data_IF_005706083005
#
_entry.id   IF_005706083005
#
_cell.length_a   1.000
_cell.length_b   1.000
_cell.length_c   1.000
_cell.angle_alpha   90.00
_cell.angle_beta   90.00
_cell.angle_gamma   90.00
#
_symmetry.space_group_name_H-M   'P 1'
#
loop_
_entity.id
_entity.type
_entity.pdbx_description
1 polymer ?
#
# COMPACT_ATOMS: atom_id res chain seq x y z
N UNK A 1 -8.00 -43.41 -2.13
CA UNK A 1 -7.33 -42.63 -1.81
C UNK A 1 -7.24 -41.85 0.02
N UNK A 2 -6.90 -42.68 1.14
CA UNK A 2 -7.25 -42.80 2.20
C UNK A 2 -5.70 -43.09 2.41
N UNK A 3 -4.55 -42.52 3.35
CA UNK A 3 -3.13 -42.83 3.13
C UNK A 3 -2.16 -41.57 2.40
N UNK A 4 -1.93 -40.66 3.20
CA UNK A 4 -0.27 -40.32 2.61
C UNK A 4 -0.54 -38.60 3.26
N UNK A 5 -1.04 -39.03 4.59
CA UNK A 5 -0.70 -38.00 5.74
C UNK A 5 -0.59 -38.37 6.81
N UNK A 6 0.92 -38.86 7.03
CA UNK A 6 1.79 -38.94 8.51
C UNK A 6 3.36 -39.50 7.91
N UNK A 7 3.95 -38.04 7.48
CA UNK A 7 5.51 -38.18 7.71
C UNK A 7 5.74 -36.79 6.88
N UNK A 8 6.15 -35.66 8.44
CA UNK A 8 6.92 -34.80 8.36
C UNK A 8 6.66 -33.79 9.08
N UNK A 9 5.43 -33.96 9.84
CA UNK A 9 5.46 -33.72 11.27
C UNK A 9 6.32 -34.15 12.13
N UNK A 10 7.42 -34.09 12.28
CA UNK A 10 8.42 -34.32 13.92
C UNK A 10 10.41 -33.70 13.13
N UNK A 11 10.21 -32.47 13.65
CA UNK A 11 11.59 -31.81 14.11
C UNK A 11 11.74 -31.24 14.99
N UNK A 12 11.89 -31.30 16.20
CA UNK A 12 11.36 -30.14 16.95
C UNK A 12 12.28 -28.78 16.68
N UNK A 13 11.94 -27.80 16.64
CA UNK A 13 12.16 -26.48 16.67
C UNK A 13 13.41 -25.62 17.61
N UNK A 14 13.94 -26.74 18.60
CA UNK A 14 14.69 -26.32 19.45
C UNK A 14 15.99 -26.90 19.60
N UNK A 15 16.47 -26.65 17.93
CA UNK A 15 18.08 -27.37 17.74
C UNK A 15 19.03 -25.80 17.51
N UNK A 16 18.37 -24.85 17.21
CA UNK A 16 18.79 -23.71 16.60
C UNK A 16 18.93 -22.16 17.81
N UNK A 17 18.82 -22.82 19.55
CA UNK A 17 19.11 -22.14 20.24
C UNK A 17 20.14 -22.49 20.82
N UNK A 18 21.18 -21.81 20.34
CA UNK A 18 22.80 -22.08 20.96
C UNK A 18 24.02 -21.87 20.21
N UNK A 19 23.84 -20.15 20.00
CA UNK A 19 25.71 -19.67 20.87
C UNK A 19 25.63 -18.57 20.40
N UNK A 20 25.48 -17.75 21.10
CA UNK A 20 25.56 -15.59 20.79
C UNK A 20 25.33 -15.61 22.06
N UNK A 21 25.55 -16.16 23.60
CA UNK A 21 25.40 -15.21 25.26
C UNK A 21 27.50 -15.22 25.22
N UNK A 22 27.62 -13.97 25.12
CA UNK A 22 28.47 -12.78 25.66
C UNK A 22 28.74 -12.31 24.71
N UNK A 23 28.59 -11.30 24.81
CA UNK A 23 29.15 -9.96 24.67
C UNK A 23 28.12 -8.50 24.18
N UNK A 24 26.91 -8.69 24.54
CA UNK A 24 25.61 -7.78 24.56
C UNK A 24 25.89 -7.03 26.05
N UNK A 25 26.01 -7.74 27.28
CA UNK A 25 25.60 -7.73 28.96
C UNK A 25 26.59 -6.05 29.48
N UNK A 26 26.67 -5.42 28.57
CA UNK A 26 27.95 -4.52 28.94
C UNK A 26 27.31 -2.73 27.86
N UNK A 27 26.41 -2.34 27.77
CA UNK A 27 25.71 -1.18 27.51
C UNK A 27 24.29 -1.24 28.03
N UNK A 28 24.25 -0.67 29.67
CA UNK A 28 23.11 -0.37 30.31
C UNK A 28 22.79 1.39 30.14
N UNK A 29 22.84 1.54 29.03
CA UNK A 29 21.97 3.02 28.53
C UNK A 29 20.23 2.23 28.37
N UNK A 30 19.50 2.20 29.38
CA UNK A 30 18.05 2.63 29.26
C UNK A 30 17.81 3.39 27.82
N UNK A 31 17.25 3.07 26.88
CA UNK A 31 16.94 3.47 25.64
C UNK A 31 15.74 4.15 26.41
N UNK A 32 15.60 5.45 26.60
CA UNK A 32 14.60 6.68 27.04
C UNK A 32 13.34 6.30 25.98
N UNK A 33 12.47 5.23 26.17
CA UNK A 33 11.49 5.54 25.75
C UNK A 33 10.67 6.81 25.37
N UNK A 34 10.68 7.56 24.20
CA UNK A 34 10.66 8.57 23.77
C UNK A 34 8.49 8.51 24.24
N UNK A 35 8.49 9.64 24.93
CA UNK A 35 6.80 9.23 25.41
C UNK A 35 6.10 9.29 24.07
N UNK A 36 5.70 8.76 23.83
CA UNK A 36 4.37 9.09 22.61
C UNK A 36 3.90 10.20 22.99
N UNK A 37 3.44 10.96 21.85
CA UNK A 37 2.21 11.86 21.96
C UNK A 37 1.16 11.36 23.03
N UNK A 38 0.87 12.60 23.74
CA UNK A 38 -0.66 12.12 23.96
C UNK A 38 -1.70 11.97 22.90
N UNK A 39 -2.26 11.13 22.51
CA UNK A 39 -3.20 10.64 21.59
C UNK A 39 -2.94 9.11 21.04
N UNK A 40 -1.45 8.70 20.78
CA UNK A 40 -1.45 7.60 20.27
C UNK A 40 -2.09 6.37 21.37
N UNK A 41 -3.02 5.10 20.27
CA UNK A 41 -3.59 4.09 21.05
C UNK A 41 -2.39 3.72 21.99
N UNK A 42 -2.04 3.65 23.03
CA UNK A 42 -1.05 2.95 23.97
C UNK A 42 -1.06 1.53 23.60
N UNK A 43 -0.21 1.41 23.01
CA UNK A 43 0.62 0.07 23.05
C UNK A 43 1.28 -0.13 24.40
N UNK A 44 0.09 -1.49 25.55
CA UNK A 44 0.83 -1.49 26.72
C UNK A 44 1.89 -1.84 26.78
N UNK A 45 2.96 -1.45 27.96
CA UNK A 45 4.02 -1.85 28.00
C UNK A 45 4.88 -3.68 27.98
N UNK A 46 3.49 -4.18 28.32
CA UNK A 46 4.08 -5.68 27.67
C UNK A 46 3.73 -5.49 26.32
N UNK A 47 2.61 -5.27 25.68
CA UNK A 47 3.29 -5.28 24.31
C UNK A 47 4.42 -4.44 23.37
N UNK A 48 4.96 -3.47 23.91
CA UNK A 48 5.80 -2.80 23.28
C UNK A 48 7.62 -3.63 24.29
N UNK A 49 7.59 -3.87 24.89
CA UNK A 49 8.46 -5.01 25.70
C UNK A 49 7.98 -6.37 25.03
N UNK A 50 7.24 -6.94 24.28
CA UNK A 50 7.79 -8.27 23.75
C UNK A 50 7.63 -7.70 22.39
N UNK A 51 7.26 -6.28 21.72
CA UNK A 51 7.91 -6.33 20.21
C UNK A 51 9.32 -5.50 20.49
N UNK A 52 9.12 -4.76 21.69
CA UNK A 52 11.42 -4.91 21.24
C UNK A 52 12.12 -5.96 21.70
N UNK A 53 11.21 -7.13 22.62
CA UNK A 53 12.14 -8.35 22.55
C UNK A 53 12.48 -9.01 21.32
N UNK A 54 11.11 -8.78 20.62
CA UNK A 54 10.94 -9.84 18.97
C UNK A 54 12.17 -8.81 17.78
N UNK A 55 11.96 -7.66 17.96
CA UNK A 55 12.60 -6.60 16.97
C UNK A 55 14.02 -7.10 17.55
N UNK A 56 14.84 -7.10 18.73
CA UNK A 56 15.88 -7.38 19.32
C UNK A 56 16.71 -8.41 18.90
N UNK A 57 15.97 -9.53 18.89
CA UNK A 57 16.07 -11.07 18.95
C UNK A 57 16.09 -10.98 17.26
N UNK A 58 15.28 -10.55 16.68
CA UNK A 58 15.25 -10.47 15.18
C UNK A 58 16.24 -9.18 14.11
N UNK A 59 16.67 -8.31 15.16
CA UNK A 59 17.87 -7.58 14.57
C UNK A 59 19.13 -7.64 13.98
N UNK A 60 19.37 -9.03 14.24
CA UNK A 60 20.97 -9.45 14.28
C UNK A 60 19.86 -10.50 12.26
N UNK A 61 19.13 -10.24 12.57
CA UNK A 61 18.74 -10.75 11.22
C UNK A 61 18.12 -10.38 9.87
N UNK A 62 17.85 -8.84 10.40
CA UNK A 62 17.44 -8.04 9.67
C UNK A 62 18.91 -7.40 8.25
N UNK A 63 19.73 -7.58 8.72
CA UNK A 63 20.76 -7.35 7.72
C UNK A 63 21.47 -8.93 7.23
N UNK A 64 20.80 -9.70 7.85
CA UNK A 64 21.77 -11.19 7.79
C UNK A 64 21.00 -11.95 7.34
N UNK A 65 19.86 -12.02 6.43
CA UNK A 65 19.30 -13.21 5.74
C UNK A 65 19.88 -12.88 3.97
N UNK A 66 21.50 -13.26 4.28
CA UNK A 66 22.04 -13.02 3.36
C UNK A 66 21.98 -15.29 3.19
N UNK A 67 21.71 -15.11 1.90
CA UNK A 67 21.79 -16.59 1.27
C UNK A 67 22.71 -17.82 1.89
N UNK A 68 21.75 -18.40 2.07
CA UNK A 68 21.47 -19.51 2.49
C UNK A 68 20.78 -19.98 0.48
N UNK A 69 21.85 -20.72 -0.17
CA UNK A 69 21.87 -21.19 -1.16
C UNK A 69 20.61 -22.11 -0.87
N UNK A 70 19.39 -22.36 -0.63
CA UNK A 70 18.99 -23.07 -0.91
C UNK A 70 18.34 -24.04 -2.25
N UNK A 71 18.85 -25.08 -2.73
CA UNK A 71 18.77 -25.69 -3.77
C UNK A 71 17.33 -25.47 -4.29
N UNK A 72 15.90 -25.41 -3.59
CA UNK A 72 14.78 -25.04 -4.33
C UNK A 72 14.41 -23.57 -4.60
N UNK A 73 15.41 -22.92 -4.71
CA UNK A 73 15.28 -21.67 -4.67
C UNK A 73 14.90 -21.76 -6.94
N UNK A 74 14.21 -21.20 -7.06
CA UNK A 74 13.34 -20.60 -8.58
C UNK A 74 14.44 -19.48 -9.28
N UNK A 75 15.82 -20.21 -10.30
CA UNK A 75 16.63 -19.36 -11.07
C UNK A 75 16.11 -18.22 -12.02
N UNK A 76 14.80 -17.48 -11.74
CA UNK A 76 14.61 -16.38 -12.19
C UNK A 76 15.78 -15.32 -12.74
N UNK A 77 15.68 -14.42 -13.47
CA UNK A 77 16.13 -13.05 -13.57
C UNK A 77 14.88 -12.32 -13.72
N UNK A 78 15.67 -10.56 -13.42
CA UNK A 78 14.91 -9.15 -14.03
C UNK A 78 14.31 -9.21 -15.04
N UNK A 79 14.36 -10.39 -16.54
CA UNK A 79 13.51 -10.22 -17.38
C UNK A 79 12.54 -11.17 -17.40
N UNK A 80 12.27 -12.31 -16.04
CA UNK A 80 11.02 -12.62 -15.73
C UNK A 80 10.15 -11.86 -15.34
N UNK A 81 10.91 -10.30 -14.62
CA UNK A 81 9.62 -9.83 -14.40
C UNK A 81 9.71 -8.24 -14.92
N UNK A 82 10.22 -8.72 -16.15
CA UNK A 82 9.96 -7.16 -17.02
C UNK A 82 8.56 -7.12 -17.19
N UNK A 83 8.32 -5.39 -17.13
CA UNK A 83 7.19 -5.14 -17.42
C UNK A 83 6.83 -3.70 -18.37
N UNK A 84 5.82 -3.96 -19.15
CA UNK A 84 5.65 -2.40 -19.88
C UNK A 84 6.17 -0.79 -19.40
N UNK A 85 5.82 0.09 -20.16
CA UNK A 85 5.78 1.27 -19.26
C UNK A 85 7.00 1.99 -19.30
N UNK A 86 7.38 3.21 -18.28
CA UNK A 86 8.76 3.79 -18.12
C UNK A 86 9.49 2.67 -17.66
N UNK A 87 10.97 2.83 -17.97
CA UNK A 87 12.06 2.41 -17.57
C UNK A 87 13.13 2.28 -16.48
N UNK A 88 13.97 2.11 -15.84
CA UNK A 88 15.05 2.53 -15.47
C UNK A 88 15.57 3.23 -16.31
N UNK A 89 16.34 4.77 -15.82
CA UNK A 89 16.79 5.29 -16.08
C UNK A 89 15.57 6.14 -17.80
N UNK A 90 14.55 6.14 -17.72
CA UNK A 90 14.27 6.53 -18.77
C UNK A 90 13.26 7.96 -18.36
N UNK A 91 13.44 8.40 -17.68
CA UNK A 91 13.37 9.76 -17.22
C UNK A 91 14.29 10.68 -17.35
N UNK A 92 14.21 11.82 -17.93
CA UNK A 92 15.33 12.95 -18.09
C UNK A 92 15.47 13.93 -16.92
N UNK A 93 14.21 13.70 -16.11
CA UNK A 93 14.43 14.80 -15.20
C UNK A 93 13.86 13.61 -14.08
N UNK A 94 14.74 13.32 -13.13
CA UNK A 94 14.33 12.14 -11.67
C UNK A 94 12.91 13.18 -11.42
N UNK A 95 12.40 12.01 -10.16
CA UNK A 95 11.21 12.27 -9.44
C UNK A 95 11.90 12.98 -8.31
N UNK A 96 11.57 13.94 -7.78
CA UNK A 96 12.14 15.46 -7.19
C UNK A 96 11.34 14.25 -5.72
N UNK A 97 12.24 15.06 -4.44
CA UNK A 97 11.96 14.50 -2.99
C UNK A 97 10.72 15.35 -2.81
N UNK A 98 9.83 14.89 -2.20
CA UNK A 98 8.37 15.39 -1.46
C UNK A 98 8.47 16.83 -1.09
N UNK A 99 10.10 16.98 -0.13
CA UNK A 99 10.48 18.16 0.95
C UNK A 99 10.24 19.98 -0.19
N UNK A 100 10.46 19.28 -1.55
CA UNK A 100 9.93 20.51 -2.65
C UNK A 100 8.86 20.72 -2.60
N UNK A 101 8.10 19.64 -2.33
CA UNK A 101 6.25 20.42 -2.65
C UNK A 101 5.98 21.01 -1.18
N UNK A 102 6.72 21.29 -0.24
CA UNK A 102 5.41 21.00 1.15
C UNK A 102 6.18 22.86 1.31
N UNK A 103 7.19 23.55 0.77
CA UNK A 103 6.71 24.90 0.91
C UNK A 103 5.32 25.31 0.40
N UNK A 104 4.81 24.79 -0.29
CA UNK A 104 3.31 25.22 -0.60
C UNK A 104 2.16 24.02 -0.58
N UNK A 105 2.62 22.81 -0.32
CA UNK A 105 1.27 22.18 0.03
C UNK A 105 1.30 21.43 1.10
N UNK A 106 2.69 22.36 2.39
CA UNK A 106 2.29 21.35 4.01
C UNK A 106 2.25 22.99 4.53
N UNK A 107 1.56 22.59 5.86
CA UNK A 107 2.11 23.96 6.71
C UNK A 107 1.42 25.25 6.77
N UNK A 108 0.72 25.48 5.55
CA UNK A 108 -0.32 26.16 5.46
C UNK A 108 -1.79 26.39 6.09
N UNK A 109 -2.14 25.74 6.70
CA UNK A 109 -3.28 25.59 7.49
C UNK A 109 -2.81 25.03 8.76
N UNK A 110 -2.27 25.64 9.96
CA UNK A 110 -1.85 25.09 10.99
C UNK A 110 -3.03 24.85 11.99
N UNK A 111 -3.69 25.66 12.08
CA UNK A 111 -5.55 24.86 12.95
C UNK A 111 -6.23 24.05 12.36
N UNK A 112 -5.94 23.49 11.09
CA UNK A 112 -6.28 22.32 10.40
C UNK A 112 -5.44 21.50 9.73
N UNK A 113 -4.65 21.17 10.05
CA UNK A 113 -3.85 19.94 9.45
C UNK A 113 -3.77 18.90 8.73
N UNK A 114 -4.85 18.37 8.88
CA UNK A 114 -5.88 17.35 7.81
C UNK A 114 -6.58 17.69 7.19
N UNK A 115 -6.71 18.94 6.93
CA UNK A 115 -7.18 19.79 5.27
C UNK A 115 -5.70 20.00 4.48
N UNK A 116 -4.67 19.72 4.56
CA UNK A 116 -3.67 19.88 3.67
C UNK A 116 -3.26 18.37 3.11
N UNK A 117 -2.82 18.20 1.81
CA UNK A 117 -2.09 17.67 1.16
C UNK A 117 -1.19 16.86 1.36
N UNK A 118 -0.57 17.75 1.68
CA UNK A 118 1.12 16.89 2.60
C UNK A 118 1.33 16.13 3.30
N UNK A 119 0.00 17.26 4.68
CA UNK A 119 0.29 16.36 5.83
C UNK A 119 -0.82 15.03 5.76
N UNK A 120 -1.37 14.72 5.22
CA UNK A 120 -2.60 13.82 4.88
C UNK A 120 -1.93 12.69 4.25
N UNK A 121 -0.57 12.99 3.26
CA UNK A 121 -0.36 12.23 2.69
C UNK A 121 0.92 11.41 3.28
N UNK A 122 1.80 12.03 4.08
CA UNK A 122 2.52 11.57 4.93
C UNK A 122 2.16 11.04 6.07
N UNK A 123 0.92 10.81 6.95
CA UNK A 123 0.75 9.75 7.13
C UNK A 123 0.17 8.54 6.33
N UNK A 124 -0.23 8.82 5.09
CA UNK A 124 -0.81 7.11 4.46
C UNK A 124 0.29 6.18 4.60
N UNK A 125 -0.08 4.79 4.48
CA UNK A 125 0.85 4.18 3.78
C UNK A 125 1.58 3.82 2.48
N UNK A 126 1.09 5.07 1.43
CA UNK A 126 1.64 5.52 0.01
C UNK A 126 3.13 6.17 0.37
N UNK A 127 3.11 7.15 1.16
CA UNK A 127 4.44 7.69 1.72
C UNK A 127 4.75 6.91 3.05
N UNK A 128 4.67 5.71 3.06
CA UNK A 128 5.44 4.82 4.02
C UNK A 128 5.98 3.40 3.46
N UNK A 129 5.38 2.81 1.92
CA UNK A 129 5.32 1.73 1.07
C UNK A 129 6.68 1.47 1.11
N UNK A 130 7.80 2.11 1.19
CA UNK A 130 9.40 2.08 1.56
C UNK A 130 9.94 1.88 2.37
N UNK A 131 9.04 1.99 3.77
CA UNK A 131 9.57 1.99 5.23
C UNK A 131 8.90 0.69 5.73
N UNK A 132 7.78 0.35 4.94
CA UNK A 132 7.39 -1.21 5.44
C UNK A 132 7.89 -1.98 6.36
N UNK A 133 8.04 -2.36 7.41
CA UNK A 133 8.61 -3.69 7.33
C UNK A 133 8.04 -4.81 7.45
N UNK A 134 6.62 -5.17 7.19
CA UNK A 134 6.04 -5.98 6.57
C UNK A 134 6.36 -6.53 5.05
N UNK A 135 6.55 -5.50 4.64
CA UNK A 135 6.56 -5.47 3.37
C UNK A 135 8.33 -6.02 3.12
N UNK A 136 9.28 -5.68 3.61
CA UNK A 136 10.66 -5.72 3.33
C UNK A 136 10.74 -7.52 3.55
N UNK A 137 9.96 -7.92 4.93
CA UNK A 137 9.86 -9.07 5.23
C UNK A 137 9.20 -9.88 4.01
N UNK A 138 7.90 -10.16 3.18
CA UNK A 138 7.54 -10.54 2.14
C UNK A 138 8.16 -10.46 0.68
N UNK A 139 9.36 -8.89 0.76
CA UNK A 139 9.87 -9.05 0.09
C UNK A 139 11.34 -10.28 0.27
N UNK A 140 11.71 -10.27 1.05
CA UNK A 140 12.84 -10.96 1.58
C UNK A 140 12.44 -12.69 1.07
N UNK A 141 11.39 -12.99 1.73
CA UNK A 141 10.91 -14.15 1.08
C UNK A 141 10.25 -14.45 0.08
N UNK A 142 9.95 -13.61 -0.88
CA UNK A 142 9.69 -13.57 -2.21
C UNK A 142 11.34 -13.73 -3.03
N UNK A 143 12.25 -12.86 -2.64
CA UNK A 143 14.01 -13.23 -3.27
C UNK A 143 14.29 -14.40 -2.91
N UNK A 144 13.83 -14.98 -1.20
CA UNK A 144 14.30 -16.35 -1.46
C UNK A 144 13.69 -17.60 -2.17
N UNK A 145 12.30 -17.30 -2.67
CA UNK A 145 11.81 -18.39 -3.42
C UNK A 145 12.04 -18.00 -4.78
N UNK A 146 12.08 -16.96 -5.03
CA UNK A 146 12.81 -16.87 -7.03
C UNK A 146 13.67 -15.76 -6.96
N UNK A 147 14.71 -15.92 -7.60
CA UNK A 147 15.91 -14.83 -7.98
C UNK A 147 15.47 -13.99 -8.75
N UNK A 148 15.68 -12.16 -8.08
CA UNK A 148 15.68 -11.16 -8.35
C UNK A 148 13.91 -10.55 -8.53
N UNK A 149 12.78 -11.76 -7.77
CA UNK A 149 11.42 -11.46 -7.47
C UNK A 149 11.18 -9.83 -7.30
N UNK A 150 11.90 -9.22 -5.80
CA UNK A 150 11.63 -8.05 -5.90
C UNK A 150 12.04 -6.96 -6.30
N UNK A 151 12.38 -6.96 -7.86
CA UNK A 151 12.58 -6.20 -8.72
C UNK A 151 10.87 -5.57 -9.12
N UNK A 152 10.13 -6.40 -8.78
CA UNK A 152 8.71 -6.62 -9.75
C UNK A 152 7.77 -5.57 -8.30
N UNK A 153 8.58 -6.21 -6.78
CA UNK A 153 7.43 -4.84 -6.09
C UNK A 153 8.13 -3.92 -5.54
N UNK A 154 9.25 -3.53 -6.27
CA UNK A 154 9.90 -2.13 -5.98
C UNK A 154 9.78 -0.92 -7.05
N UNK A 155 8.91 -1.39 -7.75
CA UNK A 155 8.69 -0.69 -8.77
C UNK A 155 7.14 0.10 -8.10
N UNK A 156 5.96 -0.89 -7.51
CA UNK A 156 5.12 -0.38 -6.56
C UNK A 156 5.71 0.35 -5.34
N UNK A 157 6.44 -0.06 -4.55
CA UNK A 157 6.63 0.27 -3.22
C UNK A 157 7.69 1.40 -3.21
N UNK A 158 8.53 1.46 -4.20
CA UNK A 158 9.50 2.23 -4.10
C UNK A 158 9.91 3.09 -5.37
N UNK A 159 8.44 3.52 -6.51
CA UNK A 159 9.02 3.79 -7.48
C UNK A 159 9.58 5.09 -7.81
N UNK A 160 9.96 5.60 -6.74
CA UNK A 160 11.64 6.51 -7.82
C UNK A 160 12.71 6.16 -7.37
N UNK A 161 13.26 5.03 -6.32
CA UNK A 161 14.65 4.53 -6.38
C UNK A 161 14.20 3.62 -7.70
N UNK A 162 13.29 3.19 -8.16
CA UNK A 162 13.13 2.13 -9.16
C UNK A 162 13.39 2.64 -9.61
N UNK A 163 13.01 4.06 -10.90
CA UNK A 163 12.90 4.66 -11.88
C UNK A 163 14.44 5.38 -12.04
N UNK A 164 14.77 5.24 -11.30
CA UNK A 164 16.60 5.91 -11.01
C UNK A 164 17.61 4.67 -10.96
N UNK A 165 16.74 3.63 -11.19
CA UNK A 165 18.18 2.53 -11.17
C UNK A 165 18.26 1.90 -10.03
N UNK A 166 18.01 2.29 -8.83
CA UNK A 166 18.75 1.84 -7.46
C UNK A 166 17.88 0.25 -6.52
N UNK A 167 16.66 0.43 -7.85
CA UNK A 167 16.04 -1.11 -7.55
C UNK A 167 16.60 -2.58 -8.33
N UNK A 168 17.72 -1.84 -8.99
CA UNK A 168 18.38 -3.36 -9.60
C UNK A 168 18.33 -4.47 -8.51
N UNK A 169 18.96 -3.84 -7.66
CA UNK A 169 19.11 -4.63 -6.31
C UNK A 169 17.76 -4.99 -5.40
N UNK A 170 17.30 -6.37 -6.13
CA UNK A 170 15.97 -7.06 -5.65
C UNK A 170 15.33 -6.64 -4.37
N UNK A 171 16.84 -6.60 -3.28
CA UNK A 171 16.66 -6.74 -1.58
C UNK A 171 16.20 -5.50 -1.57
N UNK A 172 16.38 -4.53 -2.39
CA UNK A 172 16.17 -2.58 -2.15
C UNK A 172 17.42 -2.41 -1.19
N UNK A 173 18.29 -2.72 -1.04
CA UNK A 173 19.32 -2.16 -0.12
C UNK A 173 19.86 -0.96 -0.87
N UNK A 174 19.81 -1.00 -2.03
CA UNK A 174 20.33 0.31 -2.71
C UNK A 174 19.38 1.68 -2.76
N UNK A 175 18.29 1.19 -2.07
CA UNK A 175 17.37 2.82 -2.07
C UNK A 175 18.36 3.57 -0.91
N UNK A 176 18.12 4.82 -1.23
CA UNK A 176 18.47 5.75 -0.19
C UNK A 176 17.94 7.30 -0.06
N UNK A 177 17.79 7.61 1.28
CA UNK A 177 17.42 8.84 1.59
C UNK A 177 15.95 9.07 0.95
N UNK A 178 15.62 10.04 0.08
CA UNK A 178 13.84 10.41 -0.50
C UNK A 178 13.50 9.11 -0.99
N UNK A 179 13.79 8.06 -1.74
CA UNK A 179 13.66 6.55 -2.37
C UNK A 179 12.54 6.16 -0.78
N UNK A 180 12.91 6.48 0.71
CA UNK A 180 12.18 5.66 1.27
C UNK A 180 11.07 6.39 1.54
N UNK A 181 10.64 7.68 1.37
CA UNK A 181 9.38 8.47 0.80
C UNK A 181 8.51 7.58 0.32
N UNK A 182 8.58 6.28 -0.53
CA UNK A 182 7.60 5.54 -1.10
C UNK A 182 7.07 6.09 -2.21
N UNK A 183 5.69 5.88 -2.17
CA UNK A 183 4.56 6.85 -3.41
C UNK A 183 4.59 8.22 -3.40
N UNK A 184 5.38 8.99 -4.05
CA UNK A 184 5.68 10.32 -3.91
C UNK A 184 5.11 11.02 -4.89
N UNK A 185 4.54 12.43 -4.47
CA UNK A 185 3.42 13.14 -5.38
C UNK A 185 3.94 13.35 -6.85
N UNK A 186 5.56 13.39 -7.25
CA UNK A 186 5.62 13.45 -8.59
C UNK A 186 5.87 11.87 -9.13
N UNK A 187 5.45 10.82 -8.50
CA UNK A 187 5.24 9.44 -9.46
C UNK A 187 3.62 9.57 -9.53
N UNK A 188 2.65 10.05 -8.88
CA UNK A 188 1.33 10.09 -9.09
C UNK A 188 1.06 11.60 -10.07
N UNK A 189 1.60 12.64 -10.02
CA UNK A 189 0.92 13.70 -10.85
C UNK A 189 2.56 13.79 -11.51
N UNK A 190 2.92 12.96 -12.44
CA UNK A 190 3.50 12.76 -13.81
C UNK A 190 3.09 11.54 -14.31
N UNK A 191 2.30 10.72 -14.09
CA UNK A 191 1.76 9.43 -14.71
C UNK A 191 1.12 10.00 -15.44
N UNK A 192 1.22 9.30 -16.56
CA UNK A 192 0.70 9.49 -17.89
C UNK A 192 -0.37 8.02 -18.01
N UNK A 193 -1.32 8.41 -18.28
CA UNK A 193 -2.49 7.32 -18.98
C UNK A 193 -1.80 6.37 -20.10
N UNK A 194 -1.63 5.03 -19.99
CA UNK A 194 -1.27 4.44 -21.20
C UNK A 194 -2.01 4.44 -21.91
N UNK A 195 -3.35 4.81 -22.07
CA UNK A 195 -4.54 4.51 -23.06
C UNK A 195 -4.96 5.52 -23.39
N UNK A 196 -4.07 6.25 -24.53
CA UNK A 196 -4.52 7.85 -24.60
C UNK A 196 -6.08 7.71 -25.37
N UNK A 197 -6.46 9.02 -25.00
CA UNK A 197 -7.72 9.42 -25.46
C UNK A 197 -7.40 11.23 -25.77
N UNK A 198 -8.37 11.42 -26.87
CA UNK A 198 -8.39 12.68 -27.13
C UNK A 198 -8.59 13.97 -26.13
N UNK A 199 -9.16 13.52 -25.11
CA UNK A 199 -9.06 14.15 -23.82
C UNK A 199 -8.01 14.10 -22.89
N UNK A 200 -7.07 13.09 -22.89
CA UNK A 200 -6.05 13.65 -22.43
C UNK A 200 -4.95 14.79 -22.58
N UNK A 201 -3.52 15.35 -22.42
CA UNK A 201 -2.95 16.10 -22.69
C UNK A 201 -2.16 15.81 -24.40
N UNK A 202 -2.19 16.77 -24.94
CA UNK A 202 -1.23 16.47 -26.00
C UNK A 202 -0.38 15.86 -26.27
N UNK A 203 0.47 16.47 -25.60
CA UNK A 203 1.82 15.83 -24.61
C UNK A 203 2.19 14.31 -24.81
N UNK A 204 0.79 13.84 -24.13
CA UNK A 204 1.11 11.93 -23.86
C UNK A 204 1.67 11.82 -25.39
N UNK A 205 0.71 11.75 -26.02
CA UNK A 205 0.91 11.24 -27.37
C UNK A 205 2.42 10.90 -27.54
N UNK A 206 3.09 12.14 -27.93
CA UNK A 206 4.58 12.43 -27.48
C UNK A 206 5.76 11.23 -26.65
N UNK A 207 5.04 11.42 -25.01
CA UNK A 207 5.03 10.41 -24.08
C UNK A 207 5.40 9.11 -24.69
N UNK A 208 4.25 8.79 -25.06
CA UNK A 208 3.87 7.43 -24.91
C UNK A 208 4.46 6.83 -26.37
N UNK A 209 5.13 7.59 -27.53
CA UNK A 209 5.49 7.23 -28.80
C UNK A 209 6.97 6.93 -28.80
N UNK A 210 7.56 7.34 -27.06
CA UNK A 210 8.72 7.15 -27.30
C UNK A 210 9.36 5.81 -26.13
N UNK A 211 7.87 5.55 -25.58
CA UNK A 211 8.58 4.25 -25.07
C UNK A 211 9.05 3.00 -26.00
N UNK A 212 9.88 2.27 -25.02
CA UNK A 212 10.46 1.27 -25.94
C UNK A 212 9.65 -0.05 -26.00
N UNK A 213 8.04 -0.12 -24.70
CA UNK A 213 7.07 -0.78 -24.72
C UNK A 213 6.29 -0.74 -23.89
N UNK A 214 4.93 0.08 -24.44
CA UNK A 214 4.14 0.19 -24.23
C UNK A 214 3.04 -0.85 -23.68
N UNK A 215 2.03 -0.16 -22.02
CA UNK A 215 1.19 -1.31 -21.58
C UNK A 215 0.09 -1.54 -22.52
N UNK A 216 -0.14 -2.67 -22.51
CA UNK A 216 -0.90 -3.56 -23.46
C UNK A 216 -2.28 -3.61 -22.05
N UNK A 217 -1.88 -3.54 -20.79
CA UNK A 217 -2.96 -4.13 -20.10
C UNK A 217 -2.33 -2.86 -18.57
N UNK A 218 -3.62 -2.59 -17.94
CA UNK A 218 -3.30 -1.51 -16.66
C UNK A 218 -2.78 -2.72 -15.49
N UNK A 219 -2.03 -2.32 -14.83
CA UNK A 219 -1.69 -2.88 -13.29
C UNK A 219 -0.16 -3.08 -13.24
N UNK A 220 -0.08 -3.80 -12.29
CA UNK A 220 1.04 -4.80 -11.65
C UNK A 220 2.53 -3.57 -11.47
N UNK A 221 2.24 -2.40 -11.79
CA UNK A 221 3.23 -0.92 -11.86
C UNK A 221 3.78 -1.05 -13.02
N UNK A 222 2.95 -1.47 -13.81
CA UNK A 222 2.92 -0.63 -15.93
C UNK A 222 2.56 0.30 -15.92
N UNK A 223 3.38 1.49 -14.86
CA UNK A 223 3.42 2.84 -15.38
C UNK A 223 4.00 3.62 -16.33
N UNK A 224 3.82 4.47 -16.93
CA UNK A 224 4.22 5.59 -17.77
C UNK A 224 3.88 6.77 -16.88
N UNK A 225 5.37 7.16 -16.56
CA UNK A 225 5.74 8.47 -16.21
C UNK A 225 6.28 9.46 -17.26
N UNK A 226 6.39 10.96 -17.16
CA UNK A 226 6.29 12.13 -18.47
C UNK A 226 7.98 11.87 -17.87
N UNK A 227 9.12 11.81 -18.80
CA UNK A 227 10.27 11.56 -18.78
C UNK A 227 10.86 13.41 -18.03
N UNK A 228 10.02 14.38 -18.68
CA UNK A 228 10.28 15.88 -18.12
C UNK A 228 9.60 15.79 -16.96
N UNK A 229 9.84 17.24 -16.41
CA UNK A 229 9.07 17.76 -15.01
C UNK A 229 7.51 17.96 -15.63
N UNK A 230 6.85 17.61 -15.77
CA UNK A 230 5.43 18.00 -16.89
C UNK A 230 4.34 17.21 -15.76
N UNK A 231 4.08 18.09 -14.81
CA UNK A 231 3.00 17.70 -13.74
C UNK A 231 1.61 18.05 -14.05
N UNK A 232 0.80 17.27 -13.47
CA UNK A 232 -0.59 17.26 -13.62
C UNK A 232 -2.18 16.55 -13.07
N UNK A 233 -2.65 16.85 -13.27
CA UNK A 233 -3.69 17.00 -11.81
C UNK A 233 -5.52 17.26 -12.44
N UNK A 234 -6.30 17.22 -11.54
CA UNK A 234 -7.63 16.90 -12.20
C UNK A 234 -8.18 18.38 -12.25
N UNK A 235 -7.36 19.65 -12.16
CA UNK A 235 -7.87 21.04 -11.69
C UNK A 235 -6.91 21.72 -13.47
N UNK A 236 -7.55 22.38 -14.61
CA UNK A 236 -7.23 23.76 -14.86
C UNK A 236 -6.81 24.93 -13.82
N UNK A 237 -5.44 24.74 -13.56
CA UNK A 237 -4.99 25.90 -13.08
C UNK A 237 -4.56 27.06 -13.56
N UNK A 238 -5.18 27.53 -14.74
CA UNK A 238 -5.12 28.47 -15.34
C UNK A 238 -6.31 29.31 -15.23
N UNK A 239 -7.10 28.89 -15.53
CA UNK A 239 -8.84 29.52 -14.38
C UNK A 239 -8.87 30.18 -13.18
N UNK A 240 -7.91 29.22 -12.66
CA UNK A 240 -7.88 29.44 -11.14
C UNK A 240 -6.59 30.78 -10.65
N UNK A 241 -5.26 30.95 -11.59
CA UNK A 241 -4.52 31.86 -11.16
C UNK A 241 -4.16 32.36 -12.65
N UNK A 242 -3.90 33.80 -12.36
CA UNK A 242 -3.58 34.51 -13.14
C UNK A 242 -1.56 34.91 -13.23
N UNK A 243 -1.64 33.61 -12.67
CA UNK A 243 0.52 33.48 -12.48
C UNK A 243 0.43 32.60 -12.06
N UNK A 244 1.40 31.63 -12.40
CA UNK A 244 1.38 29.88 -12.48
C UNK A 244 2.40 29.64 -11.00
N UNK A 245 2.08 29.40 -10.01
CA UNK A 245 2.25 29.37 -8.86
C UNK A 245 3.93 28.31 -8.78
N UNK A 246 4.03 27.62 -9.84
CA UNK A 246 5.13 26.25 -10.38
C UNK A 246 6.14 26.88 -10.70
N UNK A 247 5.68 28.66 -11.44
CA UNK A 247 6.99 28.95 -12.04
C UNK A 247 8.50 29.51 -10.85
N UNK A 248 8.06 29.68 -9.75
CA UNK A 248 9.05 29.57 -9.01
C UNK A 248 10.36 28.38 -8.75
N UNK A 249 9.57 27.54 -9.29
CA UNK A 249 10.76 26.28 -9.68
C UNK A 249 10.85 26.16 -11.06
N UNK A 250 10.61 27.07 -11.76
CA UNK A 250 11.32 27.20 -13.32
C UNK A 250 10.23 26.49 -13.92
N UNK A 251 8.55 26.08 -13.76
CA UNK A 251 8.24 25.21 -14.20
C UNK A 251 6.99 25.54 -15.05
N UNK A 252 6.61 25.12 -16.19
CA UNK A 252 5.81 25.58 -17.00
C UNK A 252 4.28 25.45 -16.34
N UNK A 253 2.92 25.26 -16.70
CA UNK A 253 1.68 25.32 -15.94
C UNK A 253 1.25 23.44 -16.05
N UNK A 254 1.05 23.13 -14.46
CA UNK A 254 0.74 21.59 -14.84
C UNK A 254 -0.31 21.49 -15.76
N UNK A 255 -0.68 20.56 -16.39
CA UNK A 255 -1.43 19.71 -17.72
C UNK A 255 -3.12 19.45 -16.77
N UNK A 256 -3.94 19.87 -17.04
CA UNK A 256 -5.35 19.32 -17.11
C UNK A 256 -5.32 17.18 -17.25
N UNK A 257 -5.47 16.60 -16.45
CA UNK A 257 -5.67 15.11 -16.75
C UNK A 257 -7.17 14.68 -16.33
N UNK A 258 -7.94 13.88 -17.49
CA UNK A 258 -8.79 13.28 -17.29
C UNK A 258 -8.63 11.83 -16.38
N UNK A 259 -7.16 11.19 -16.56
CA UNK A 259 -6.71 10.09 -16.22
C UNK A 259 -6.65 10.38 -14.81
N UNK A 260 -6.23 11.78 -14.26
CA UNK A 260 -6.28 12.24 -12.81
C UNK A 260 -7.41 12.19 -11.91
N UNK A 261 -8.64 11.83 -12.38
CA UNK A 261 -9.93 11.80 -11.89
C UNK A 261 -10.42 10.02 -12.72
N UNK A 262 -9.96 8.86 -12.70
CA UNK A 262 -10.26 8.01 -13.29
C UNK A 262 -9.67 6.74 -11.85
N UNK A 263 -10.74 6.35 -11.67
CA UNK A 263 -10.12 4.90 -11.03
C UNK A 263 -8.19 4.30 -11.31
N UNK A 264 -8.61 4.51 -12.90
CA UNK A 264 -7.44 3.37 -13.74
C UNK A 264 -5.89 3.76 -13.05
N UNK A 265 -6.17 5.48 -12.75
CA UNK A 265 -4.63 5.57 -12.35
C UNK A 265 -4.36 5.17 -10.65
N UNK A 266 -5.28 4.32 -9.84
CA UNK A 266 -4.79 3.65 -8.88
C UNK A 266 -4.71 2.48 -9.27
N UNK A 267 -5.49 1.76 -10.51
CA UNK A 267 -5.44 0.88 -11.09
C UNK A 267 -4.18 -0.08 -11.50
N UNK A 268 -3.24 1.25 -11.80
CA UNK A 268 -1.66 0.76 -12.44
C UNK A 268 -0.84 0.07 -11.17
N UNK A 269 -1.22 -0.26 -9.70
CA UNK A 269 -0.69 -0.56 -9.00
C UNK A 269 -1.18 -1.52 -8.18
N UNK A 270 -2.73 -1.42 -8.09
CA UNK A 270 -3.95 -2.06 -7.70
C UNK A 270 -4.82 -3.21 -8.63
N UNK A 271 -4.00 -3.71 -9.65
CA UNK A 271 -4.35 -4.84 -10.55
C UNK A 271 -2.94 -5.72 -10.47
N UNK A 272 -2.35 -6.66 -9.73
CA UNK A 272 -1.18 -7.01 -9.46
C UNK A 272 -1.41 -8.38 -10.33
N UNK A 273 -0.59 -8.68 -11.35
CA UNK A 273 -0.38 -9.95 -11.95
C UNK A 273 1.25 -10.54 -11.77
N UNK A 274 1.67 -11.81 -11.23
CA UNK A 274 2.31 -12.37 -11.55
C UNK A 274 2.62 -12.60 -12.89
N UNK A 275 3.92 -12.23 -13.67
CA UNK A 275 4.27 -12.38 -14.88
C UNK A 275 4.99 -13.73 -15.28
N UNK A 276 5.58 -14.42 -14.25
CA UNK A 276 6.50 -15.87 -14.08
C UNK A 276 5.57 -16.81 -14.86
N UNK A 277 4.35 -16.93 -14.21
CA UNK A 277 3.37 -17.58 -14.70
C UNK A 277 2.43 -17.30 -15.79
N UNK A 278 2.17 -18.02 -16.73
CA UNK A 278 0.71 -18.05 -17.72
C UNK A 278 -0.36 -19.09 -17.70
N UNK A 279 -1.59 -18.77 -17.62
CA UNK A 279 -2.40 -19.83 -18.28
C UNK A 279 -2.42 -20.33 -19.06
N UNK A 280 -2.36 -22.30 -18.88
CA UNK A 280 -2.05 -23.04 -20.02
C UNK A 280 -3.93 -23.83 -19.63
N UNK A 281 -4.12 -23.78 -20.88
CA UNK A 281 -5.95 -24.18 -20.95
C UNK A 281 -5.92 -25.39 -21.02
N UNK A 282 -4.58 -26.64 -21.35
CA UNK A 282 -5.08 -27.92 -21.38
C UNK A 282 -4.48 -28.16 -20.54
N UNK A 283 -4.05 -28.07 -19.02
CA UNK A 283 -4.27 -28.22 -17.61
C UNK A 283 -5.10 -27.71 -16.89
N UNK A 284 -5.59 -26.76 -16.78
CA UNK A 284 -6.71 -25.79 -16.73
C UNK A 284 -5.93 -25.28 -15.37
N UNK A 285 -4.61 -24.90 -15.42
CA UNK A 285 -3.74 -24.17 -14.44
C UNK A 285 -2.57 -23.37 -14.92
N UNK A 286 -2.65 -23.08 -13.60
CA UNK A 286 -0.93 -21.61 -14.16
C UNK A 286 -0.04 -22.64 -13.75
N UNK A 287 0.62 -21.72 -14.87
CA UNK A 287 2.06 -22.66 -15.26
C UNK A 287 3.33 -21.87 -15.18
N UNK A 288 4.10 -22.27 -15.15
CA UNK A 288 5.88 -21.66 -14.73
C UNK A 288 6.00 -21.61 -16.67
N UNK A 289 6.47 -20.24 -16.43
CA UNK A 289 6.64 -19.80 -17.75
C UNK A 289 8.70 -20.36 -18.42
N UNK A 290 8.90 -20.14 -19.38
CA UNK A 290 10.07 -20.05 -19.92
C UNK A 290 11.12 -19.35 -18.96
N UNK A 291 12.45 -19.66 -17.48
CA UNK A 291 12.74 -18.25 -17.28
C UNK A 291 13.75 -18.00 -18.45
N UNK A 292 14.05 -16.59 -17.79
CA UNK A 292 15.62 -15.36 -18.52
C UNK A 292 14.31 -15.03 -19.69
N UNK A 293 13.23 -15.06 -19.67
CA UNK A 293 12.10 -14.27 -20.77
C UNK A 293 10.70 -13.36 -20.07
N UNK A 294 10.31 -12.32 -20.44
CA UNK A 294 9.33 -11.53 -20.32
C UNK A 294 8.20 -12.57 -20.34
N UNK A 295 7.04 -12.46 -19.85
CA UNK A 295 6.30 -13.00 -19.37
C UNK A 295 5.03 -12.02 -20.02
N UNK A 296 3.76 -13.26 -20.36
CA UNK A 296 2.44 -12.33 -20.79
C UNK A 296 1.76 -11.52 -19.83
N UNK A 297 1.89 -10.27 -19.24
CA UNK A 297 0.60 -9.86 -18.23
C UNK A 297 -1.09 -10.19 -18.31
N UNK A 298 -1.36 -10.31 -19.65
CA UNK A 298 -2.22 -10.34 -19.57
C UNK A 298 -2.86 -12.19 -19.40
N UNK A 299 -2.01 -13.15 -19.61
CA UNK A 299 -2.07 -14.56 -19.02
C UNK A 299 -1.40 -14.50 -17.40
N UNK A 300 -0.92 -13.74 -17.24
CA UNK A 300 -0.68 -14.30 -16.38
C UNK A 300 -1.15 -14.41 -14.81
N UNK A 301 -0.55 -15.01 -13.85
CA UNK A 301 -1.10 -15.20 -11.72
C UNK A 301 -1.81 -14.04 -11.57
N UNK A 302 -3.25 -13.98 -11.04
CA UNK A 302 -3.80 -12.98 -10.50
C UNK A 302 -3.27 -13.26 -9.12
N UNK A 303 -2.65 -12.08 -8.57
CA UNK A 303 -2.19 -11.88 -7.09
C UNK A 303 -3.12 -11.42 -6.63
N UNK A 304 -3.21 -10.08 -6.65
CA UNK A 304 -4.32 -9.36 -6.42
C UNK A 304 -5.19 -8.24 -7.53
N UNK A 305 -6.63 -8.39 -7.01
CA UNK A 305 -7.63 -8.04 -8.39
C UNK A 305 -8.33 -6.52 -7.69
N UNK A 306 -8.24 -6.16 -6.76
CA UNK A 306 -8.77 -4.74 -6.25
C UNK A 306 -9.04 -3.69 -7.29
N UNK A 307 -8.70 -3.41 -8.31
CA UNK A 307 -8.73 -2.87 -9.52
C UNK A 307 -9.92 -3.54 -9.99
N UNK A 308 -10.08 -4.53 -10.42
CA UNK A 308 -10.70 -5.67 -11.66
C UNK A 308 -12.24 -5.64 -10.91
N UNK A 309 -11.98 -5.95 -9.35
CA UNK A 309 -12.98 -6.03 -8.34
C UNK A 309 -13.90 -4.98 -8.40
N UNK A 310 -13.65 -3.80 -8.40
CA UNK A 310 -14.43 -2.25 -8.71
C UNK A 310 -14.63 -2.34 -10.07
N UNK A 311 -13.87 -2.47 -10.63
CA UNK A 311 -14.25 -2.95 -11.92
C UNK A 311 -16.06 -3.22 -12.64
N UNK A 312 -15.45 -4.51 -12.09
CA UNK A 312 -16.72 -5.72 -11.79
C UNK A 312 -18.07 -4.93 -10.68
N UNK A 313 -18.21 -4.01 -10.05
CA UNK A 313 -18.80 -3.82 -9.03
C UNK A 313 -19.85 -2.74 -9.44
N UNK A 314 -20.77 -2.43 -8.90
CA UNK A 314 -22.19 -1.65 -8.85
C UNK A 314 -21.10 0.03 -8.48
N UNK A 315 -20.25 0.00 -8.14
CA UNK A 315 -19.76 1.16 -8.24
C UNK A 315 -19.46 2.37 -9.49
N UNK A 316 -18.79 1.45 -10.14
CA UNK A 316 -18.29 1.42 -11.45
C UNK A 316 -19.22 1.90 -12.40
N UNK A 317 -20.24 2.61 -12.24
CA UNK A 317 -21.19 3.34 -13.22
C UNK A 317 -21.12 4.61 -13.28
N UNK A 318 -22.10 5.45 -13.86
CA UNK A 318 -21.60 7.29 -14.14
C UNK A 318 -22.53 7.45 -13.29
N UNK A 319 -23.31 6.79 -12.71
CA UNK A 319 -24.29 7.02 -11.41
C UNK A 319 -23.64 7.18 -9.65
N UNK A 320 -22.67 5.84 -9.88
CA UNK A 320 -21.84 5.98 -8.63
C UNK A 320 -23.16 4.86 -7.84
N UNK A 321 -22.23 4.92 -6.37
CA UNK A 321 -23.15 4.09 -5.40
C UNK A 321 -23.45 5.40 -4.18
N UNK A 322 -24.69 5.68 -3.65
CA UNK A 322 -24.70 6.77 -2.29
C UNK A 322 -23.84 6.32 -1.56
N UNK A 323 -22.97 6.65 -0.92
CA UNK A 323 -21.94 6.60 0.21
C UNK A 323 -21.42 7.42 0.73
N UNK A 324 -22.11 8.70 1.77
CA UNK A 324 -21.77 9.68 2.16
C UNK A 324 -20.85 9.64 3.29
N UNK A 325 -20.88 8.62 3.37
CA UNK A 325 -19.57 8.30 5.07
C UNK A 325 -18.28 8.11 4.06
N UNK A 326 -18.37 8.08 2.67
CA UNK A 326 -17.17 8.01 2.43
C UNK A 326 -16.86 9.30 1.22
N UNK A 327 -17.82 9.37 0.73
CA UNK A 327 -17.47 10.59 -0.52
C UNK A 327 -17.64 12.07 -0.20
N UNK A 328 -17.47 12.46 0.95
CA UNK A 328 -17.46 14.11 1.49
C UNK A 328 -18.76 14.69 0.56
N UNK A 329 -17.96 16.07 0.19
CA UNK A 329 -18.78 16.74 -0.62
C UNK A 329 -19.37 16.30 -1.87
N UNK A 330 -18.91 15.06 -2.25
CA UNK A 330 -19.73 14.73 -3.04
C UNK A 330 -20.20 12.77 -2.53
N UNK A 331 -21.33 12.89 -2.50
CA UNK A 331 -21.91 11.84 -1.82
C UNK A 331 -22.10 10.40 -2.25
N UNK A 332 -21.76 10.54 -4.03
CA UNK A 332 -22.33 9.87 -4.73
C UNK A 332 -20.52 9.36 -5.20
N UNK A 333 -20.27 7.81 -4.50
CA UNK A 333 -19.31 7.66 -5.26
C UNK A 333 -19.07 6.45 -6.45
N UNK A 334 -17.85 6.83 -7.42
CA UNK A 334 -18.03 6.19 -8.49
C UNK A 334 -16.30 5.82 -9.09
N UNK A 335 -15.71 6.43 -8.53
CA UNK A 335 -14.11 5.91 -7.94
C UNK A 335 -13.32 5.21 -7.12
N UNK A 336 -12.15 5.06 -7.14
CA UNK A 336 -11.13 5.07 -6.20
C UNK A 336 -10.96 6.14 -5.23
N UNK A 337 -11.09 7.47 -5.99
CA UNK A 337 -10.66 8.21 -5.21
C UNK A 337 -12.00 9.06 -4.64
N UNK A 338 -13.08 8.78 -5.26
CA UNK A 338 -14.33 8.87 -4.47
C UNK A 338 -13.94 9.01 -2.72
N UNK A 339 -13.96 7.44 -2.57
CA UNK A 339 -13.77 7.36 -1.34
C UNK A 339 -12.57 7.74 -0.79
N UNK A 340 -11.28 7.13 -1.24
CA UNK A 340 -9.98 7.25 -0.44
C UNK A 340 -9.56 9.19 -0.93
N UNK A 341 -9.43 9.63 -1.61
CA UNK A 341 -9.27 10.95 -1.98
C UNK A 341 -10.63 11.71 -2.01
N UNK A 342 -11.57 11.71 -1.15
CA UNK A 342 -12.85 12.33 -0.73
C UNK A 342 -12.67 13.95 -1.11
N UNK A 343 -14.06 14.42 -1.48
CA UNK A 343 -14.13 15.69 -1.78
C UNK A 343 -14.15 16.35 -0.10
N UNK A 344 -13.49 17.18 -0.28
CA UNK A 344 -13.44 18.21 0.56
C UNK A 344 -13.72 20.00 0.04
N UNK A 345 -13.99 20.82 1.09
CA UNK A 345 -13.97 22.18 1.10
C UNK A 345 -12.37 23.05 1.23
N UNK A 346 -11.97 22.99 0.26
CA UNK A 346 -10.41 23.55 1.10
C UNK A 346 -9.20 24.13 0.00
N UNK A 347 -8.23 24.14 0.01
CA UNK A 347 -6.87 24.74 -1.07
C UNK A 347 -6.11 23.76 -1.00
N UNK A 348 -5.40 23.17 -2.68
CA UNK A 348 -4.58 22.49 -3.20
C UNK A 348 -3.15 22.99 -1.88
N UNK A 349 -2.81 24.23 -1.86
CA UNK A 349 -2.17 24.37 -1.45
C UNK A 349 -1.89 26.52 -0.99
N UNK A 350 -0.89 27.00 -0.40
CA UNK A 350 -0.55 28.17 -0.64
C UNK A 350 0.41 28.61 -0.94
N UNK A 351 0.27 29.87 -1.94
CA UNK A 351 1.24 30.66 -2.56
C UNK A 351 1.75 31.70 -2.37
N UNK A 352 2.53 32.15 -2.00
CA UNK A 352 2.49 33.85 -1.29
C UNK A 352 1.52 33.41 0.24
N UNK A 353 0.43 33.44 0.46
CA UNK A 353 -0.62 33.21 1.53
C UNK A 353 -1.75 33.42 0.81
N UNK A 354 -1.68 33.24 -0.35
CA UNK A 354 -3.07 33.30 -1.20
C UNK A 354 -3.44 31.75 -1.22
N UNK A 355 -4.52 31.28 -1.15
CA UNK A 355 -5.10 30.25 -1.27
C UNK A 355 -6.47 30.41 -2.58
N UNK A 356 -6.34 29.47 -3.02
CA UNK A 356 -7.96 29.39 -4.25
C UNK A 356 -8.22 28.19 -3.50
N UNK A 357 -9.74 28.50 -2.99
CA UNK A 357 -10.46 27.68 -2.36
C UNK A 357 -11.43 26.59 -3.33
N UNK A 358 -11.42 25.32 -2.98
CA UNK A 358 -12.55 24.70 -3.78
C UNK A 358 -13.52 23.74 -3.12
N UNK A 359 -14.51 23.32 -3.38
CA UNK A 359 -15.72 22.42 -2.64
C UNK A 359 -15.23 21.30 -3.53
N UNK A 360 -14.40 20.91 -4.49
CA UNK A 360 -14.05 19.46 -4.57
C UNK A 360 -12.90 19.44 -4.63
N UNK A 361 -12.28 19.55 -3.65
CA UNK A 361 -10.89 19.18 -3.37
C UNK A 361 -10.48 18.04 -2.95
N UNK A 362 -9.36 16.93 -3.43
CA UNK A 362 -9.02 15.92 -3.36
C UNK A 362 -8.03 15.48 -2.33
N UNK A 363 -8.70 15.08 -1.03
CA UNK A 363 -8.11 15.08 -0.23
C UNK A 363 -7.13 14.10 0.16
N UNK A 364 -5.46 13.83 0.17
CA UNK A 364 -4.73 13.24 0.01
C UNK A 364 -4.71 11.57 1.47
N UNK A 365 -6.07 11.45 1.65
CA UNK A 365 -6.18 10.46 2.71
C UNK A 365 -5.19 9.36 2.47
N UNK A 366 -5.94 8.70 1.55
CA UNK A 366 -5.43 7.55 0.85
C UNK A 366 -5.22 6.20 1.61
N UNK A 367 -5.86 6.60 2.51
CA UNK A 367 -5.59 5.01 3.73
C UNK A 367 -6.60 3.96 3.32
N UNK A 368 -6.18 2.77 3.92
CA UNK A 368 -6.54 1.76 3.67
C UNK A 368 -6.93 0.90 5.00
N UNK A 369 -7.02 0.08 5.25
CA UNK A 369 -6.89 -0.84 6.85
C UNK A 369 -5.59 -0.35 7.85
N UNK A 370 -4.50 -0.33 7.29
CA UNK A 370 -3.53 -0.56 8.03
C UNK A 370 -3.12 0.56 9.28
N UNK A 371 -3.40 0.68 10.15
CA UNK A 371 -3.15 0.67 11.47
C UNK A 371 -1.46 0.62 11.95
N UNK A 372 -1.47 -1.28 12.00
CA UNK A 372 -0.16 -1.45 12.49
C UNK A 372 1.56 -0.93 11.72
N UNK A 373 1.51 -0.88 10.68
CA UNK A 373 2.45 -0.53 10.39
C UNK A 373 2.72 1.05 11.47
N UNK A 374 1.82 2.05 10.77
CA UNK A 374 2.23 3.55 11.51
C UNK A 374 2.51 3.45 12.91
N UNK A 375 1.82 3.08 13.33
CA UNK A 375 2.12 2.78 14.69
C UNK A 375 3.53 2.18 15.51
N UNK A 376 3.99 1.33 14.37
CA UNK A 376 5.79 0.55 15.38
C UNK A 376 6.60 1.51 14.17
N UNK A 377 6.13 2.08 13.14
CA UNK A 377 7.17 3.12 12.03
C UNK A 377 8.00 3.58 13.40
N UNK A 378 7.94 4.65 14.39
CA UNK A 378 8.61 5.26 15.09
C UNK A 378 9.23 4.34 15.77
N UNK A 379 9.31 3.36 16.71
CA UNK A 379 10.17 2.18 17.23
C UNK A 379 10.79 1.77 16.30
N UNK A 380 11.05 1.91 15.02
CA UNK A 380 11.72 1.06 14.14
C UNK A 380 12.94 1.32 14.63
N UNK A 381 14.55 0.40 14.26
CA UNK A 381 15.78 1.05 14.95
C UNK A 381 16.02 1.76 13.67
N UNK A 382 15.68 1.26 11.96
CA UNK A 382 16.09 1.97 10.97
C UNK A 382 15.54 3.19 10.69
N UNK A 383 14.18 3.19 11.12
CA UNK A 383 13.02 4.36 10.18
C UNK A 383 12.88 5.28 11.33
N UNK A 384 12.68 4.96 12.51
CA UNK A 384 12.36 5.71 14.23
C UNK A 384 12.64 7.26 13.96
N UNK A 385 13.66 7.67 13.18
CA UNK A 385 14.91 8.85 13.87
C UNK A 385 14.17 9.76 12.33
N UNK A 386 13.12 9.18 11.38
CA UNK A 386 12.60 9.95 9.96
C UNK A 386 11.16 11.05 10.41
N UNK A 387 11.07 10.24 11.65
CA UNK A 387 9.76 11.14 12.06
C UNK A 387 10.14 12.09 13.54
N UNK A 388 9.75 13.82 13.04
CA UNK A 388 9.84 14.75 14.20
C UNK A 388 8.46 14.66 14.33
N UNK A 389 7.92 15.40 14.96
CA UNK A 389 6.54 15.41 15.83
C UNK A 389 5.23 15.64 14.71
N UNK A 390 5.73 16.01 14.06
CA UNK A 390 4.78 16.71 12.84
C UNK A 390 4.64 15.54 12.11
N UNK A 391 5.55 14.71 11.50
CA UNK A 391 5.33 13.17 11.41
C UNK A 391 4.61 11.91 11.89
N UNK A 392 5.16 12.44 13.02
CA UNK A 392 4.33 11.52 13.96
C UNK A 392 3.08 11.66 14.54
N UNK A 393 2.31 12.81 14.33
CA UNK A 393 0.89 13.12 14.23
C UNK A 393 0.23 13.23 13.14
N UNK A 394 1.02 13.14 11.93
CA UNK A 394 0.39 12.53 10.64
C UNK A 394 0.04 11.22 10.61
N UNK A 395 1.14 10.64 11.11
CA UNK A 395 1.14 8.92 11.18
C UNK A 395 -0.52 8.72 11.90
N UNK A 396 -0.43 9.15 13.14
CA UNK A 396 -1.72 8.91 14.23
C UNK A 396 -2.99 9.82 13.68
N UNK A 397 -2.74 10.46 13.15
CA UNK A 397 -4.04 11.07 11.80
C UNK A 397 -4.28 10.13 11.09
N UNK A 398 -3.65 9.40 10.20
CA UNK A 398 -3.70 8.46 9.26
C UNK A 398 -3.94 6.93 10.16
N UNK A 399 -3.87 6.51 11.47
CA UNK A 399 -4.52 5.47 11.79
C UNK A 399 -5.64 6.17 12.52
N UNK A 400 -6.24 7.02 12.49
CA UNK A 400 -7.83 7.69 12.70
C UNK A 400 -8.41 7.16 11.47
N UNK A 401 -7.89 7.48 10.28
CA UNK A 401 -8.30 7.81 9.16
C UNK A 401 -8.81 5.88 8.64
N UNK A 402 -7.64 5.33 9.03
CA UNK A 402 -7.60 4.20 8.27
C UNK A 402 -8.71 2.98 9.70
N UNK A 403 -9.01 3.35 10.85
CA UNK A 403 -10.26 2.81 11.34
C UNK A 403 -10.96 3.33 11.04
N UNK A 404 -11.32 4.58 10.63
CA UNK A 404 -12.85 5.20 10.31
C UNK A 404 -13.29 3.93 8.93
N UNK A 405 -12.50 4.11 7.78
CA UNK A 405 -12.20 3.11 6.96
C UNK A 405 -12.84 1.78 7.00
N UNK A 406 -12.04 1.11 7.91
CA UNK A 406 -12.30 -0.24 8.33
C UNK A 406 -13.68 -0.38 8.87
N UNK A 407 -14.35 0.68 9.95
CA UNK A 407 -15.68 0.89 10.77
C UNK A 407 -16.44 1.05 10.18
N UNK A 408 -16.45 1.31 8.80
CA UNK A 408 -17.36 2.10 8.00
C UNK A 408 -17.40 0.77 6.40
N UNK A 409 -16.75 0.26 6.47
CA UNK A 409 -16.34 -0.74 5.13
C UNK A 409 -17.66 -1.74 5.07
N UNK A 410 -18.43 -1.89 6.02
CA UNK A 410 -19.06 -3.62 6.08
C UNK A 410 -20.48 -3.42 7.03
N UNK A 411 -21.26 -3.65 7.46
CA UNK A 411 -22.73 -3.73 8.11
C UNK A 411 -22.98 -4.91 8.38
N UNK A 412 -22.60 -5.01 10.23
CA UNK A 412 -23.17 -6.59 10.39
C UNK A 412 -24.89 -6.57 11.16
N UNK A 413 -25.23 -6.95 10.39
CA UNK A 413 -26.69 -7.54 11.07
C UNK A 413 -26.83 -8.86 11.40
N UNK A 414 -27.23 -8.93 12.70
CA UNK A 414 -27.49 -10.40 13.47
C UNK A 414 -29.20 -10.29 14.03
N UNK A 415 -29.56 -11.49 13.89
CA UNK A 415 -30.69 -11.90 13.96
C UNK A 415 -31.11 -13.23 14.37
N UNK A 416 -31.75 -13.32 15.56
CA UNK A 416 -32.10 -14.53 16.35
C UNK A 416 -33.48 -15.19 15.65
N UNK A 417 -33.62 -16.58 14.91
CA UNK A 417 -34.98 -17.26 14.66
C UNK A 417 -34.58 -18.62 15.59
N UNK A 418 -35.67 -18.53 16.62
CA UNK A 418 -35.35 -19.83 17.26
C UNK A 418 -33.68 -20.43 17.62
N UNK A 419 -33.46 -21.60 17.48
CA UNK A 419 -32.01 -21.63 17.74
C UNK A 419 -31.15 -21.31 16.50
N UNK A 420 -31.43 -20.64 15.49
CA UNK A 420 -30.45 -20.22 14.46
C UNK A 420 -29.92 -18.84 14.54
N UNK A 421 -28.66 -18.56 14.82
CA UNK A 421 -28.06 -16.87 14.29
C UNK A 421 -28.01 -16.47 12.81
N UNK A 422 -28.68 -15.82 12.46
CA UNK A 422 -28.67 -14.89 11.17
C UNK A 422 -27.69 -14.23 11.08
N UNK A 423 -26.64 -14.56 10.63
CA UNK A 423 -25.96 -13.21 10.74
C UNK A 423 -25.69 -12.62 9.05
N UNK A 424 -26.04 -11.60 8.82
CA UNK A 424 -25.50 -10.99 7.46
C UNK A 424 -24.67 -9.85 7.12
N UNK A 425 -23.45 -9.73 6.44
CA UNK A 425 -22.54 -9.06 6.21
C UNK A 425 -22.69 -8.06 5.03
N UNK A 426 -23.40 -6.74 4.90
CA UNK A 426 -23.27 -6.21 3.50
C UNK A 426 -21.91 -5.38 3.50
N UNK A 427 -21.15 -5.61 2.42
CA UNK A 427 -20.29 -5.17 1.35
C UNK A 427 -20.24 -3.54 1.00
N UNK A 428 -20.08 -2.64 2.15
CA UNK A 428 -20.21 -0.76 1.70
C UNK A 428 -18.99 -0.52 0.88
N UNK A 429 -18.29 -1.46 0.09
CA UNK A 429 -16.75 -0.78 -0.42
C UNK A 429 -17.79 -1.50 -2.03
N UNK A 430 -16.41 -0.82 -3.00
CA UNK A 430 -16.62 -0.94 -4.47
C UNK A 430 -15.45 -1.92 -4.73
N UNK A 431 -15.08 -2.91 -3.63
CA UNK A 431 -14.27 -3.82 -4.05
C UNK A 431 -14.50 -5.24 -2.93
N UNK A 432 -13.55 -6.35 -3.11
CA UNK A 432 -13.97 -7.29 -1.98
C UNK A 432 -13.51 -6.81 -0.66
N UNK A 433 -14.35 -7.98 0.16
CA UNK A 433 -14.00 -7.31 1.69
C UNK A 433 -13.59 -8.60 2.49
N UNK A 434 -12.18 -8.53 2.72
CA UNK A 434 -11.30 -7.62 2.60
C UNK A 434 -10.70 -7.58 1.17
N UNK A 435 -9.84 -6.69 0.53
CA UNK A 435 -9.38 -6.67 -0.70
C UNK A 435 -7.64 -6.67 -0.63
N UNK A 436 -6.75 -6.92 -1.92
CA UNK A 436 -5.82 -6.63 -1.93
C UNK A 436 -4.76 -7.85 -1.35
N UNK A 437 -3.84 -7.33 -0.23
CA UNK A 437 -2.76 -8.42 -0.28
C UNK A 437 -3.66 -9.61 0.54
N UNK A 438 -2.85 -10.79 -0.49
CA UNK A 438 -3.68 -12.14 -0.17
C UNK A 438 -3.20 -13.14 1.35
N UNK A 439 -2.15 -12.77 1.66
CA UNK A 439 -1.52 -13.77 2.41
C UNK A 439 -1.74 -13.32 3.72
N UNK A 440 -2.01 -11.91 3.91
CA UNK A 440 -2.12 -11.49 5.12
C UNK A 440 -3.44 -10.84 5.81
N UNK A 441 -4.59 -10.49 4.79
CA UNK A 441 -5.73 -9.96 4.89
C UNK A 441 -6.87 -11.62 5.11
N UNK A 442 -7.08 -11.21 6.37
CA UNK A 442 -7.97 -12.18 7.14
C UNK A 442 -9.47 -11.35 7.53
N UNK A 443 -10.53 -11.74 7.32
CA UNK A 443 -11.73 -11.61 7.95
C UNK A 443 -12.47 -12.94 8.33
N UNK A 444 -12.76 -12.68 9.83
CA UNK A 444 -14.02 -13.49 10.22
C UNK A 444 -14.98 -13.69 10.97
N UNK A 445 -16.01 -14.19 11.40
CA UNK A 445 -17.32 -13.70 12.49
C UNK A 445 -16.54 -15.00 13.97
N UNK A 446 -16.54 -14.08 15.12
CA UNK A 446 -16.33 -15.01 16.25
C UNK A 446 -17.74 -14.92 16.89
N UNK A 447 -18.67 -16.05 17.25
CA UNK A 447 -19.48 -15.98 17.44
C UNK A 447 -19.63 -16.52 18.93
N UNK A 448 -19.81 -15.73 20.23
CA UNK A 448 -20.24 -16.19 21.58
C UNK A 448 -21.74 -16.33 21.78
N UNK A 449 -21.70 -17.65 23.14
CA UNK A 449 -23.31 -17.60 23.56
C UNK A 449 -23.27 -17.72 24.83
N UNK A 450 -23.80 -16.92 25.78
CA UNK A 450 -24.06 -16.87 26.83
C UNK A 450 -25.29 -17.62 27.57
N UNK A 451 -25.14 -18.03 28.78
CA UNK A 451 -25.94 -18.28 29.69
C UNK A 451 -26.28 -17.00 30.43
N UNK A 452 -27.50 -17.70 30.89
CA UNK A 452 -28.00 -16.38 32.12
C UNK A 452 -27.75 -16.17 33.43
N UNK A 453 -26.22 -16.22 33.47
CA UNK A 453 -25.34 -15.83 34.61
C UNK A 453 -24.56 -15.00 33.57
N UNK A 454 -24.33 -15.00 32.71
CA UNK A 454 -23.12 -14.47 32.20
C UNK A 454 -21.93 -14.90 31.83
N UNK A 455 -21.79 -16.75 31.83
CA UNK A 455 -21.35 -17.57 31.59
C UNK A 455 -20.53 -18.02 29.81
N UNK A 456 -19.80 -18.05 29.40
CA UNK A 456 -19.87 -18.81 27.93
C UNK A 456 -20.15 -19.83 28.22
N UNK A 457 -21.03 -20.28 27.31
CA UNK A 457 -21.52 -21.78 26.73
C UNK A 457 -20.97 -22.03 25.38
N UNK A 458 -20.88 -21.14 24.47
CA UNK A 458 -20.84 -21.76 23.13
C UNK A 458 -19.64 -20.30 22.41
N UNK A 459 -18.75 -20.95 21.89
CA UNK A 459 -17.88 -20.36 21.11
C UNK A 459 -17.78 -20.77 19.45
N UNK A 460 -17.39 -20.42 18.41
CA UNK A 460 -17.17 -20.39 17.54
C UNK A 460 -16.36 -19.43 16.63
N UNK A 461 -15.20 -19.95 15.43
CA UNK A 461 -13.96 -19.33 15.31
C UNK A 461 -13.56 -18.10 16.23
N UNK A 462 -13.17 -18.81 17.82
CA UNK A 462 -12.46 -17.94 18.35
C UNK A 462 -10.77 -17.60 18.17
N UNK A 463 -10.41 -16.68 18.39
CA UNK A 463 -8.91 -16.07 18.01
C UNK A 463 -8.12 -16.26 18.84
N UNK A 464 -7.23 -17.13 18.82
CA UNK A 464 -5.99 -17.48 19.80
C UNK A 464 -4.71 -16.32 19.80
N UNK A 465 -4.94 -15.65 20.19
CA UNK A 465 -4.23 -14.72 19.79
C UNK A 465 -2.06 -14.89 20.62
N UNK A 466 -2.31 -16.02 20.86
CA UNK A 466 -0.80 -16.35 21.29
C UNK A 466 -0.68 -17.25 20.23
N UNK A 467 -1.18 -18.01 19.31
CA UNK A 467 -0.46 -18.61 18.33
C UNK A 467 -1.11 -18.55 17.03
N UNK A 468 -1.94 -17.42 17.05
CA UNK A 468 -2.39 -16.80 15.46
C UNK A 468 -3.37 -17.76 15.06
N UNK A 469 -3.73 -18.69 15.68
CA UNK A 469 -4.91 -19.55 15.25
C UNK A 469 -6.36 -19.29 15.63
N UNK A 470 -7.14 -19.35 14.47
CA UNK A 470 -8.55 -19.68 14.74
C UNK A 470 -8.68 -20.82 14.88
N UNK A 471 -10.14 -21.13 15.81
CA UNK A 471 -10.57 -21.95 16.43
C UNK A 471 -11.38 -22.90 15.20
N UNK A 472 -10.99 -24.30 14.01
CA UNK A 472 -11.60 -24.65 13.36
C UNK A 472 -12.90 -25.46 14.06
N UNK A 473 -14.04 -25.31 13.41
CA UNK A 473 -15.07 -25.86 13.72
C UNK A 473 -16.12 -25.44 12.47
N UNK A 474 -17.14 -26.41 12.48
CA UNK A 474 -18.52 -26.23 11.16
C UNK A 474 -18.66 -25.60 11.16
N UNK A 475 -19.21 -24.66 12.00
CA UNK A 475 -19.59 -22.77 11.65
C UNK A 475 -18.80 -21.90 11.29
N UNK A 476 -17.33 -21.92 11.57
CA UNK A 476 -15.83 -21.10 11.26
C UNK A 476 -16.55 -20.71 9.61
N UNK A 477 -16.73 -19.08 9.75
CA UNK A 477 -16.78 -18.54 8.60
C UNK A 477 -15.41 -17.48 8.32
N UNK A 478 -15.01 -17.76 7.43
CA UNK A 478 -13.69 -16.93 7.11
C UNK A 478 -13.91 -16.46 5.51
#
# INVERSE_FOLDING_TARGET
MRRFHSLLITLPLALLMGLGLLFAAARDDAVAVAALPPGHPALSAEEVSDWMAWLSENAVYLPFLRGLGDPARVPTTANDFYLPGTQPGGLQTEVTDPVQCYGCHFGYLPANPDGETGYTWTGSMMAQSARDPVFYAALDVANGDAAEAGQFCLRCHAPRGWLAGRAADSSGVSLMGADLGGVQCEVCHRMVDPFYSAENPARDVDVLAALADAPTVLGSGAIVVDPEDERRGPFDLQLDWDTNPHSILGLDWPLQSPFHTEAALCGSCHDITNPVFSWDEGSQSYVANALDTPGDVSEGFPLERTYSEWLLSEYNTPQGVYAPQFGGNEPYVSTCQDCHMRKVTGSGGSFFGNMVERDNMPLHDLTGANTWVPLTLPLHPEFGDDFDQTGLAALDAGIQRARYMVQNAGILDVQQQGNQLIVTITNETGHKLPTGYPEGRRMWLQVEGYDSGGNLVFTSGAYDAATGELTEDANLQV
#
